data_IF_848763250055
#
_entry.id   IF_848763250055
#
_cell.length_a   1.000
_cell.length_b   1.000
_cell.length_c   1.000
_cell.angle_alpha   90.00
_cell.angle_beta   90.00
_cell.angle_gamma   90.00
#
_symmetry.space_group_name_H-M   'P 1'
#
loop_
_entity.id
_entity.type
_entity.pdbx_description
1 polymer ?
2 non-polymer ?
3 non-polymer ?
4 water ?
#
# COMPACT_ATOMS: atom_id res chain seq x y z
N UNK A 1 -10.88 -3.81 15.16
CA UNK A 1 -11.86 -2.74 15.52
C UNK A 1 -11.18 -1.38 15.56
N UNK A 2 -9.91 -1.35 15.17
CA UNK A 2 -9.14 -0.12 15.13
C UNK A 2 -9.24 0.52 13.75
N UNK A 3 -9.66 1.78 13.71
CA UNK A 3 -9.66 2.50 12.45
C UNK A 3 -8.42 3.38 12.38
N UNK A 4 -7.69 3.27 11.28
CA UNK A 4 -6.47 4.04 11.10
C UNK A 4 -6.68 5.15 10.08
N UNK A 5 -5.81 6.15 10.16
CA UNK A 5 -5.92 7.34 9.34
C UNK A 5 -4.66 7.50 8.50
N UNK A 6 -4.75 7.20 7.20
CA UNK A 6 -3.62 7.46 6.31
C UNK A 6 -3.23 8.93 6.29
N UNK A 7 -1.93 9.18 6.21
CA UNK A 7 -1.41 10.52 5.93
C UNK A 7 -1.92 10.98 4.58
N UNK A 8 -1.80 12.28 4.30
CA UNK A 8 -2.26 12.80 3.00
C UNK A 8 -1.67 12.09 1.78
N UNK A 9 -0.38 11.77 1.83
CA UNK A 9 0.26 11.09 0.72
C UNK A 9 -0.32 9.69 0.49
N UNK A 10 -0.39 8.88 1.54
CA UNK A 10 -0.95 7.55 1.38
C UNK A 10 -2.42 7.62 1.01
N UNK A 11 -3.15 8.55 1.61
CA UNK A 11 -4.57 8.69 1.31
C UNK A 11 -4.78 8.95 -0.18
N UNK A 12 -3.92 9.76 -0.78
CA UNK A 12 -4.07 10.08 -2.20
C UNK A 12 -3.92 8.82 -3.05
N UNK A 13 -3.02 7.92 -2.66
CA UNK A 13 -2.87 6.66 -3.38
C UNK A 13 -4.11 5.79 -3.22
N UNK A 14 -4.63 5.71 -2.00
CA UNK A 14 -5.81 4.90 -1.75
C UNK A 14 -7.00 5.42 -2.55
N UNK A 15 -7.17 6.73 -2.60
CA UNK A 15 -8.31 7.28 -3.32
C UNK A 15 -8.15 7.09 -4.82
N UNK A 16 -6.93 7.14 -5.32
CA UNK A 16 -6.71 6.89 -6.74
C UNK A 16 -7.06 5.44 -7.09
N UNK A 17 -7.01 4.56 -6.10
CA UNK A 17 -7.35 3.16 -6.30
C UNK A 17 -8.83 2.87 -6.09
N UNK A 18 -9.59 3.88 -5.67
CA UNK A 18 -11.02 3.70 -5.51
C UNK A 18 -11.56 3.84 -4.10
N UNK A 19 -10.69 4.11 -3.13
CA UNK A 19 -11.15 4.28 -1.75
C UNK A 19 -12.02 5.53 -1.64
N UNK A 20 -12.99 5.50 -0.73
CA UNK A 20 -13.98 6.57 -0.64
C UNK A 20 -13.90 7.39 0.65
N UNK A 21 -13.35 6.82 1.71
CA UNK A 21 -13.32 7.51 2.99
C UNK A 21 -11.91 7.92 3.43
N UNK A 22 -11.80 8.40 4.66
CA UNK A 22 -10.54 8.93 5.16
C UNK A 22 -9.95 8.09 6.29
N UNK A 23 -10.74 7.16 6.83
CA UNK A 23 -10.22 6.20 7.78
C UNK A 23 -10.67 4.80 7.39
N UNK A 24 -9.92 3.81 7.85
CA UNK A 24 -10.03 2.45 7.34
C UNK A 24 -9.61 1.47 8.42
N UNK A 25 -10.13 0.25 8.36
CA UNK A 25 -9.48 -0.85 9.05
C UNK A 25 -8.18 -1.16 8.31
N UNK A 26 -7.24 -1.80 8.99
CA UNK A 26 -6.01 -2.19 8.33
C UNK A 26 -6.30 -3.09 7.14
N UNK A 27 -7.30 -3.96 7.27
CA UNK A 27 -7.69 -4.82 6.16
C UNK A 27 -8.11 -4.00 4.94
N UNK A 28 -8.86 -2.93 5.17
CA UNK A 28 -9.28 -2.07 4.08
C UNK A 28 -8.08 -1.38 3.44
N UNK A 29 -7.13 -0.94 4.25
CA UNK A 29 -5.95 -0.30 3.69
C UNK A 29 -5.20 -1.28 2.80
N UNK A 30 -5.04 -2.51 3.28
CA UNK A 30 -4.38 -3.54 2.48
C UNK A 30 -5.14 -3.82 1.20
N UNK A 31 -6.47 -3.79 1.26
CA UNK A 31 -7.26 -4.06 0.07
C UNK A 31 -7.06 -2.97 -0.97
N UNK A 32 -7.18 -1.72 -0.56
CA UNK A 32 -7.03 -0.62 -1.49
C UNK A 32 -5.61 -0.51 -2.04
N UNK A 33 -4.61 -0.79 -1.22
CA UNK A 33 -3.24 -0.81 -1.71
C UNK A 33 -3.02 -1.94 -2.71
N UNK A 34 -3.69 -3.07 -2.50
CA UNK A 34 -3.62 -4.14 -3.48
C UNK A 34 -4.19 -3.68 -4.81
N UNK A 35 -5.30 -2.96 -4.76
CA UNK A 35 -5.90 -2.42 -5.97
C UNK A 35 -4.99 -1.40 -6.63
N UNK A 36 -4.34 -0.57 -5.81
CA UNK A 36 -3.39 0.41 -6.32
C UNK A 36 -2.23 -0.28 -7.03
N UNK A 37 -1.70 -1.32 -6.40
CA UNK A 37 -0.59 -2.07 -6.96
C UNK A 37 -0.95 -2.65 -8.32
N UNK A 38 -2.15 -3.19 -8.45
CA UNK A 38 -2.56 -3.76 -9.72
C UNK A 38 -2.82 -2.67 -10.76
N UNK A 39 -3.41 -1.56 -10.32
CA UNK A 39 -3.68 -0.44 -11.22
C UNK A 39 -2.39 0.13 -11.81
N UNK A 40 -1.33 0.17 -11.01
CA UNK A 40 -0.06 0.71 -11.47
C UNK A 40 0.85 -0.36 -12.08
N UNK A 41 0.34 -1.58 -12.17
CA UNK A 41 1.08 -2.69 -12.76
C UNK A 41 2.42 -2.92 -12.07
N UNK A 42 2.40 -2.88 -10.74
CA UNK A 42 3.60 -3.10 -9.96
C UNK A 42 3.80 -4.57 -9.61
N UNK A 43 2.82 -5.39 -9.95
CA UNK A 43 2.84 -6.80 -9.57
C UNK A 43 2.42 -7.67 -10.75
N UNK A 44 3.17 -8.73 -10.99
CA UNK A 44 2.83 -9.68 -12.03
C UNK A 44 2.45 -11.00 -11.38
N UNK A 45 1.27 -11.51 -11.70
CA UNK A 45 0.77 -12.72 -11.06
C UNK A 45 1.53 -13.95 -11.54
N UNK A 46 1.69 -14.91 -10.63
CA UNK A 46 2.29 -16.20 -10.95
C UNK A 46 3.74 -16.08 -11.39
N UNK A 47 4.46 -15.13 -10.80
CA UNK A 47 5.90 -15.02 -11.01
C UNK A 47 6.63 -15.17 -9.68
N UNK A 48 7.32 -14.12 -9.23
CA UNK A 48 8.13 -14.19 -8.02
C UNK A 48 7.44 -13.60 -6.79
N UNK A 49 6.20 -13.16 -6.96
CA UNK A 49 5.42 -12.57 -5.87
C UNK A 49 6.05 -11.27 -5.37
N UNK A 50 6.71 -10.55 -6.27
CA UNK A 50 7.40 -9.31 -5.92
C UNK A 50 6.62 -8.09 -6.42
N UNK A 51 6.50 -7.07 -5.56
CA UNK A 51 6.02 -5.77 -5.99
C UNK A 51 7.20 -4.90 -6.39
N UNK A 52 7.20 -4.45 -7.64
CA UNK A 52 8.28 -3.63 -8.16
C UNK A 52 7.83 -2.18 -8.19
N UNK A 53 8.37 -1.37 -7.29
CA UNK A 53 7.83 -0.03 -7.05
C UNK A 53 8.88 1.07 -7.03
N UNK A 54 10.04 0.81 -7.63
CA UNK A 54 11.16 1.74 -7.57
C UNK A 54 10.87 3.08 -8.25
N UNK A 55 10.00 3.06 -9.25
CA UNK A 55 9.68 4.26 -10.01
C UNK A 55 8.29 4.79 -9.69
N UNK A 56 7.69 4.26 -8.64
CA UNK A 56 6.32 4.61 -8.29
C UNK A 56 6.29 5.38 -6.98
N UNK A 57 5.29 6.26 -6.81
CA UNK A 57 5.10 6.92 -5.52
C UNK A 57 5.12 5.96 -4.33
N UNK A 58 4.61 4.75 -4.53
CA UNK A 58 4.55 3.78 -3.43
C UNK A 58 5.95 3.45 -2.90
N UNK A 59 6.91 3.39 -3.81
CA UNK A 59 8.27 3.04 -3.43
C UNK A 59 8.86 4.01 -2.42
N UNK A 60 8.49 5.28 -2.53
CA UNK A 60 9.02 6.30 -1.64
C UNK A 60 8.35 6.28 -0.27
N UNK A 61 7.03 6.14 -0.26
CA UNK A 61 6.29 6.08 0.99
C UNK A 61 6.72 4.87 1.79
N UNK A 62 7.06 3.80 1.07
CA UNK A 62 7.51 2.56 1.69
C UNK A 62 9.04 2.53 1.86
N UNK A 63 9.75 3.10 0.88
CA UNK A 63 11.20 3.17 0.96
C UNK A 63 11.96 2.05 0.26
N UNK A 64 11.39 1.49 -0.80
CA UNK A 64 11.98 0.31 -1.44
C UNK A 64 11.91 0.33 -2.96
N UNK A 65 12.79 -0.46 -3.59
CA UNK A 65 12.70 -0.73 -5.02
C UNK A 65 11.69 -1.84 -5.25
N UNK A 66 11.60 -2.74 -4.28
CA UNK A 66 10.71 -3.89 -4.37
C UNK A 66 10.49 -4.49 -2.99
N UNK A 67 9.46 -5.32 -2.87
CA UNK A 67 9.30 -6.16 -1.70
C UNK A 67 8.45 -7.36 -2.09
N UNK A 68 8.56 -8.43 -1.32
CA UNK A 68 7.73 -9.61 -1.55
C UNK A 68 6.40 -9.46 -0.82
N UNK A 69 5.32 -9.85 -1.49
CA UNK A 69 4.00 -9.78 -0.87
C UNK A 69 3.83 -10.83 0.22
N UNK A 70 4.83 -11.69 0.40
CA UNK A 70 4.83 -12.64 1.50
C UNK A 70 5.39 -12.05 2.79
N UNK A 71 6.07 -10.91 2.68
CA UNK A 71 6.72 -10.29 3.83
C UNK A 71 5.74 -9.43 4.61
N UNK A 72 4.78 -10.06 5.29
CA UNK A 72 3.68 -9.31 5.85
C UNK A 72 4.06 -8.40 7.01
N UNK A 73 4.96 -8.83 7.89
CA UNK A 73 5.41 -7.94 8.95
C UNK A 73 6.00 -6.66 8.36
N UNK A 74 6.83 -6.82 7.34
CA UNK A 74 7.47 -5.67 6.73
C UNK A 74 6.43 -4.75 6.11
N UNK A 75 5.42 -5.33 5.47
CA UNK A 75 4.40 -4.53 4.82
C UNK A 75 3.57 -3.75 5.84
N UNK A 76 3.21 -4.38 6.95
CA UNK A 76 2.52 -3.65 8.01
C UNK A 76 3.37 -2.49 8.54
N UNK A 77 4.68 -2.70 8.64
CA UNK A 77 5.56 -1.65 9.13
C UNK A 77 5.65 -0.50 8.13
N UNK A 78 5.73 -0.83 6.85
CA UNK A 78 5.82 0.20 5.83
C UNK A 78 4.52 1.00 5.73
N UNK A 79 3.39 0.33 5.91
CA UNK A 79 2.12 1.05 5.96
C UNK A 79 2.07 1.94 7.20
N UNK A 80 2.54 1.42 8.33
CA UNK A 80 2.47 2.16 9.57
C UNK A 80 3.24 3.48 9.52
N UNK A 81 4.32 3.50 8.74
CA UNK A 81 5.07 4.74 8.51
C UNK A 81 4.16 5.84 8.01
N UNK A 82 3.07 5.43 7.36
CA UNK A 82 2.22 6.35 6.62
C UNK A 82 0.84 6.47 7.23
N UNK A 83 0.76 6.26 8.54
CA UNK A 83 -0.47 6.49 9.27
C UNK A 83 -0.29 7.64 10.25
N UNK A 84 -1.37 8.37 10.50
CA UNK A 84 -1.36 9.46 11.47
C UNK A 84 -1.68 8.87 12.84
N UNK A 85 -2.88 8.31 12.95
CA UNK A 85 -3.30 7.55 14.11
C UNK A 85 -3.95 6.25 13.63
X LIG B 1 -2.77 -6.25 -0.06
X LIG B 1 -1.42 -5.81 -0.13
X LIG B 1 -1.00 -4.52 -0.01
X LIG B 1 0.37 -4.30 -0.07
X LIG B 1 0.99 -2.71 0.12
X LIG B 1 -2.80 -7.66 -0.21
X LIG B 1 -3.83 -8.33 -0.14
X LIG B 1 -1.38 -8.15 -0.48
X LIG B 1 -1.30 -8.77 -1.86
X LIG B 1 -2.09 -7.96 -2.91
X LIG B 1 -1.51 -8.18 -4.33
X LIG B 1 -1.36 -9.68 -4.61
X LIG B 1 -0.14 -7.51 -4.42
X LIG B 1 -2.45 -7.56 -5.37
X LIG B 1 -1.89 -10.13 -1.67
X LIG B 1 -0.95 -9.31 0.42
X LIG B 1 -1.32 -9.14 1.88
X LIG B 1 -2.53 -9.61 2.39
X LIG B 1 -2.80 -9.47 3.77
X LIG B 1 -1.86 -8.86 4.62
X LIG B 1 -0.43 -8.55 2.73
X LIG B 1 0.75 -8.12 2.24
X LIG B 1 -0.67 -8.39 4.07
X LIG B 1 0.51 -7.59 5.08
X LIG B 1 -1.61 -10.53 -0.24
X LIG B 1 -0.71 -11.72 -0.23
X LIG B 1 -0.48 -12.27 -1.51
X LIG B 1 0.21 -13.50 -1.80
X LIG B 1 0.85 -14.22 -0.81
X LIG B 1 0.20 -13.92 -3.13
X LIG B 1 0.79 -15.12 -3.46
X LIG B 1 1.41 -15.90 -2.47
X LIG B 1 1.99 -17.20 -2.83
X LIG B 1 2.61 -17.91 -2.03
X LIG B 1 1.82 -17.64 -4.13
X LIG B 1 1.45 -15.43 -1.14
X LIG B 1 -0.20 -12.19 0.78
X LIG B 1 -0.60 -6.87 -0.34
X LIG B 1 0.77 -6.69 -0.43
X LIG B 1 1.27 -5.38 -0.29
X LIG C 1 0.32 -14.89 -7.36
X LIG C 1 -0.12 -13.80 -6.47
X LIG C 1 -0.49 -14.88 -8.59
X LIG C 1 1.74 -14.69 -7.70
X LIG C 1 0.16 -16.18 -6.67
#
# INVERSE_FOLDING_TARGET
>A
EKLVQPTPLLLSLLKSAGAQKETFTMKEVLYHLGQYIMAKQLYDEKQQHIVHCSNDPLGELFGVQEFSVKEHRRIYAMISRNLVS
>B hetero
1 20U N1 C9 C7 C6 CL1 C2 O2 C3 C11 C21 C22 C25 C24 C23 N12 C14 C31 C36 C35 C34 C32 F1 C33 CL2 C13 C41 N42 C43 C48 C44 C45 C46 C51 O51 N51 C47 O41 C8 C4 C5
>C hetero
1 SO4 S O1 O2 O3 O4
#
